data_IF_759442162068
#
_entry.id   IF_759442162068
#
_cell.length_a   1.000
_cell.length_b   1.000
_cell.length_c   1.000
_cell.angle_alpha   90.00
_cell.angle_beta   90.00
_cell.angle_gamma   90.00
#
_symmetry.space_group_name_H-M   'P 1'
#
loop_
_entity.id
_entity.type
_entity.pdbx_description
1 polymer ?
#
# COMPACT_ATOMS: atom_id res chain seq x y z
N UNK A 1 9.65 -6.24 10.73
CA UNK A 1 9.65 -5.39 10.17
C UNK A 1 9.57 -5.47 8.21
N UNK A 2 10.17 -6.73 7.95
CA UNK A 2 10.27 -6.84 6.71
C UNK A 2 8.97 -7.42 5.76
N UNK A 3 7.85 -8.01 6.70
CA UNK A 3 6.46 -7.99 6.20
C UNK A 3 5.57 -6.95 5.64
N UNK A 4 6.18 -5.81 6.59
CA UNK A 4 5.58 -4.51 7.01
C UNK A 4 5.90 -3.77 5.63
N UNK A 5 6.98 -4.03 5.35
CA UNK A 5 8.12 -2.80 4.33
C UNK A 5 7.37 -3.69 2.97
N UNK A 6 6.89 -4.78 2.53
CA UNK A 6 6.66 -5.22 1.34
C UNK A 6 5.68 -4.98 1.26
N UNK A 7 4.58 -5.07 2.09
CA UNK A 7 3.15 -4.96 1.66
C UNK A 7 2.50 -3.20 1.92
N UNK A 8 3.41 -2.41 2.17
CA UNK A 8 3.44 -1.00 2.65
C UNK A 8 4.01 -0.37 0.61
N UNK A 9 5.15 -0.76 0.33
CA UNK A 9 5.23 -1.04 -0.90
C UNK A 9 4.77 -0.97 -2.39
N UNK A 10 4.09 -2.34 -1.98
CA UNK A 10 3.67 -3.15 -3.00
C UNK A 10 1.74 -2.33 -3.13
N UNK A 11 1.88 -1.81 -1.94
CA UNK A 11 0.10 -1.12 -1.77
C UNK A 11 1.06 0.34 -2.51
N UNK A 12 2.06 0.99 -2.13
CA UNK A 12 2.21 2.18 -2.91
C UNK A 12 2.46 1.83 -4.44
N UNK A 13 3.15 1.19 -4.76
CA UNK A 13 3.32 0.74 -6.00
C UNK A 13 2.01 0.49 -6.86
N UNK A 14 1.23 -0.31 -6.24
CA UNK A 14 -0.62 -0.37 -6.77
C UNK A 14 -1.10 0.89 -7.07
N UNK A 15 -1.16 1.96 -5.70
CA UNK A 15 -1.27 3.04 -6.31
C UNK A 15 -1.22 3.92 -6.71
N UNK A 16 0.14 4.18 -7.41
CA UNK A 16 1.30 4.69 -8.18
C UNK A 16 0.70 4.47 -9.65
N UNK A 17 0.84 3.39 -9.94
CA UNK A 17 0.10 2.32 -11.32
C UNK A 17 -1.17 2.80 -11.47
N UNK A 18 -2.48 3.06 -10.66
CA UNK A 18 -3.16 3.02 -10.83
C UNK A 18 -3.67 4.57 -11.05
N UNK A 19 -3.23 5.49 -9.92
CA UNK A 19 -3.30 6.70 -10.09
C UNK A 19 -2.74 7.35 -11.64
N UNK A 20 -1.39 6.81 -12.27
CA UNK A 20 -1.08 7.16 -13.25
C UNK A 20 -1.34 7.30 -14.19
N UNK A 21 -2.83 6.35 -15.05
CA UNK A 21 -3.81 6.54 -15.42
C UNK A 21 -4.64 8.26 -15.44
N UNK A 22 -4.80 9.04 -14.73
CA UNK A 22 -5.50 10.10 -14.34
C UNK A 22 -4.62 11.33 -14.22
N UNK A 23 -2.93 11.19 -14.16
CA UNK A 23 -2.06 12.22 -14.22
C UNK A 23 -1.49 12.31 -12.73
N UNK A 24 -0.75 13.30 -12.90
CA UNK A 24 0.19 13.58 -11.43
C UNK A 24 -0.49 14.04 -9.87
N UNK A 25 -1.55 14.49 -9.64
CA UNK A 25 -2.28 14.36 -8.89
C UNK A 25 -3.24 12.88 -8.51
N UNK A 26 -3.29 12.41 -9.24
CA UNK A 26 -4.06 11.20 -8.81
C UNK A 26 -2.52 10.05 -8.59
N UNK A 27 -1.47 9.88 -9.18
CA UNK A 27 -0.35 9.32 -8.57
C UNK A 27 -0.02 9.64 -7.19
N UNK A 28 0.08 10.88 -7.23
CA UNK A 28 0.24 10.99 -5.29
C UNK A 28 -1.31 10.52 -4.63
N UNK A 29 -2.06 11.25 -4.80
CA UNK A 29 -3.12 10.47 -3.83
C UNK A 29 -3.46 9.21 -4.01
N UNK A 30 -3.08 8.39 -5.06
CA UNK A 30 -2.79 6.75 -5.16
C UNK A 30 -2.04 5.80 -4.49
N UNK A 31 -0.46 6.78 -4.40
CA UNK A 31 0.61 6.23 -3.60
C UNK A 31 -0.02 6.28 -2.34
N UNK A 32 -0.29 7.11 -1.18
CA UNK A 32 -0.86 7.85 -0.51
C UNK A 32 -2.09 6.64 -0.13
N UNK A 33 -2.70 6.39 -0.89
CA UNK A 33 -4.08 5.50 -0.48
C UNK A 33 -3.61 4.07 -0.06
N UNK A 34 -2.94 3.72 -1.24
CA UNK A 34 -2.24 2.52 -1.48
C UNK A 34 -1.10 1.68 -0.23
N UNK A 35 -0.06 3.08 0.14
CA UNK A 35 0.67 3.19 1.64
C UNK A 35 -0.43 2.61 2.70
N UNK A 36 -1.21 3.35 2.35
CA UNK A 36 -2.60 2.97 3.91
C UNK A 36 -3.09 1.57 3.89
N UNK A 37 -3.40 0.86 2.15
CA UNK A 37 -3.50 -0.18 2.41
C UNK A 37 -2.88 -0.96 2.54
N UNK A 38 -1.99 -1.13 2.39
CA UNK A 38 -0.31 -1.75 2.33
C UNK A 38 -0.11 -2.17 4.06
N UNK A 39 -0.66 -1.20 5.03
CA UNK A 39 -0.13 -0.85 6.25
C UNK A 39 -1.51 -1.65 6.74
N UNK A 40 -2.57 -1.67 5.99
CA UNK A 40 -3.83 -2.16 6.69
C UNK A 40 -3.62 -3.74 6.60
N UNK A 41 -3.34 -4.51 5.25
CA UNK A 41 -3.07 -5.22 5.14
C UNK A 41 -1.58 -6.15 5.81
N UNK A 42 -0.57 -5.35 6.08
CA UNK A 42 0.66 -6.03 7.32
C UNK A 42 -0.42 -5.71 8.39
N UNK A 43 -0.61 -5.40 8.86
CA UNK A 43 -1.53 -5.02 10.08
C UNK A 43 -2.06 -6.53 10.44
N UNK A 44 -3.18 -6.69 9.75
CA UNK A 44 -4.03 -8.09 9.36
C UNK A 44 -3.96 -8.85 9.09
N UNK A 45 -2.72 -9.15 8.72
CA UNK A 45 -2.16 -10.20 8.53
C UNK A 45 -1.16 -10.63 9.77
N UNK A 46 -0.32 -9.42 10.41
CA UNK A 46 0.32 -10.07 11.98
C UNK A 46 -0.71 -10.45 13.35
N UNK A 47 -1.90 -9.92 12.86
CA UNK A 47 -2.85 -10.36 14.15
C UNK A 47 -3.66 -11.81 13.26
N UNK A 48 -3.69 -11.49 12.64
CA UNK A 48 -4.20 -13.59 12.42
C UNK A 48 -2.46 -14.34 12.20
N UNK A 49 -1.43 -14.16 12.22
CA UNK A 49 0.21 -15.02 12.14
C UNK A 49 0.01 -15.22 13.56
N UNK A 50 -0.29 -14.84 14.45
CA UNK A 50 0.44 -14.44 15.49
C UNK A 50 -0.80 -14.81 16.62
N UNK A 51 -1.78 -15.56 16.28
CA UNK A 51 -2.95 -16.74 16.90
C UNK A 51 -2.59 -18.18 15.94
#
# INVERSE_FOLDING_TARGET
>A
MRLVAIWVLAGAAAGIASGALFGWPYVLAGSGIGVAAGLGIAVGLRIRGGR
#
